data_IF_619383043742
#
_entry.id   IF_619383043742
#
_cell.length_a   1.000
_cell.length_b   1.000
_cell.length_c   1.000
_cell.angle_alpha   90.00
_cell.angle_beta   90.00
_cell.angle_gamma   90.00
#
_symmetry.space_group_name_H-M   'P 1'
#
loop_
_entity.id
_entity.type
_entity.pdbx_description
1 polymer ?
#
# COMPACT_ATOMS: atom_id res chain seq x y z
N UNK A 1 -6.40 -10.69 -20.09
CA UNK A 1 -5.24 -10.59 -19.02
C UNK A 1 -4.96 -9.03 -18.30
N UNK A 2 -6.18 -8.26 -18.91
CA UNK A 2 -6.05 -6.81 -18.71
C UNK A 2 -6.72 -6.81 -16.75
N UNK A 3 -7.52 -7.34 -16.94
CA UNK A 3 -8.09 -7.45 -15.47
C UNK A 3 -7.47 -8.02 -13.95
N UNK A 4 -6.55 -8.71 -14.54
CA UNK A 4 -5.58 -8.92 -13.48
C UNK A 4 -4.62 -7.70 -12.79
N UNK A 5 -4.51 -7.05 -13.45
CA UNK A 5 -3.42 -5.71 -13.66
C UNK A 5 -4.52 -4.57 -12.94
N UNK A 6 -5.44 -4.78 -12.75
CA UNK A 6 -6.62 -3.49 -12.06
C UNK A 6 -6.55 -3.72 -11.05
N UNK A 7 -5.99 -4.56 -9.86
CA UNK A 7 -5.72 -4.64 -9.04
C UNK A 7 -4.16 -3.74 -8.48
N UNK A 8 -3.25 -4.18 -9.44
CA UNK A 8 -2.27 -3.58 -8.81
C UNK A 8 -2.34 -1.56 -9.28
N UNK A 9 -2.66 -1.62 -10.23
CA UNK A 9 -2.91 -0.19 -10.68
C UNK A 9 -3.72 0.66 -9.86
N UNK A 10 -5.26 -0.10 -9.31
CA UNK A 10 -5.98 1.01 -8.29
C UNK A 10 -5.00 0.77 -7.26
N UNK A 11 -4.51 -0.03 -6.58
CA UNK A 11 -4.04 -0.04 -5.55
C UNK A 11 -2.59 0.89 -5.30
N UNK A 12 -1.48 1.04 -6.44
CA UNK A 12 -1.16 1.67 -6.45
C UNK A 12 -1.17 3.53 -6.45
N UNK A 13 -2.30 3.47 -7.16
CA UNK A 13 -3.22 4.69 -7.19
C UNK A 13 -3.30 5.18 -6.05
N UNK A 14 -4.14 4.58 -5.31
CA UNK A 14 -4.84 4.95 -3.87
C UNK A 14 -3.31 5.03 -3.02
N UNK A 15 -2.17 3.97 -2.66
CA UNK A 15 -0.95 4.79 -2.51
C UNK A 15 -0.63 5.50 -2.77
N UNK A 16 -0.46 5.96 -3.80
CA UNK A 16 -0.09 7.23 -4.09
C UNK A 16 -0.86 8.51 -3.42
N UNK A 17 -2.05 8.37 -3.26
CA UNK A 17 -3.08 9.25 -2.61
C UNK A 17 -2.87 9.35 -0.74
N UNK A 18 -2.29 7.77 -0.35
CA UNK A 18 -1.78 7.78 0.97
C UNK A 18 -0.45 8.87 1.04
N UNK A 19 0.25 8.55 0.27
CA UNK A 19 1.81 9.09 0.28
C UNK A 19 1.52 10.08 0.60
N UNK A 20 1.06 11.48 -0.28
CA UNK A 20 0.68 12.69 -0.34
C UNK A 20 0.16 13.09 0.77
N UNK A 21 -0.81 12.10 1.04
CA UNK A 21 -1.43 12.63 2.89
C UNK A 21 -0.18 12.54 4.32
N UNK A 22 0.63 11.44 4.10
CA UNK A 22 1.90 11.02 5.04
C UNK A 22 2.79 12.17 4.58
N UNK A 23 3.07 12.75 3.54
CA UNK A 23 3.87 14.18 3.57
C UNK A 23 2.98 15.66 3.84
N UNK A 24 1.72 15.49 3.48
CA UNK A 24 1.20 16.60 4.39
C UNK A 24 0.82 16.80 5.53
N UNK A 25 1.49 15.59 6.53
CA UNK A 25 1.17 15.25 7.77
C UNK A 25 -0.36 15.01 8.21
N UNK A 26 -1.39 14.60 7.17
CA UNK A 26 -2.34 14.76 7.65
C UNK A 26 -2.76 13.66 8.56
N UNK A 27 -4.06 13.82 9.56
CA UNK A 27 -4.27 12.41 10.41
C UNK A 27 -5.04 11.67 9.69
N UNK A 28 -5.89 11.85 8.21
CA UNK A 28 -6.44 11.34 7.44
C UNK A 28 -5.49 9.51 6.93
N UNK A 29 -4.09 9.86 6.62
CA UNK A 29 -3.36 8.94 6.79
C UNK A 29 -3.32 7.91 7.62
N UNK A 30 -3.68 7.90 9.02
CA UNK A 30 -3.56 6.34 9.56
C UNK A 30 -5.19 5.63 8.99
N UNK A 31 -6.25 5.95 8.59
CA UNK A 31 -7.55 5.49 7.97
C UNK A 31 -6.72 5.03 6.74
N UNK A 32 -6.02 5.87 5.52
CA UNK A 32 -6.06 4.89 4.28
C UNK A 32 -5.06 4.34 4.61
N UNK A 33 -4.08 3.93 5.46
CA UNK A 33 -3.31 3.17 6.13
C UNK A 33 -3.79 1.56 6.47
N UNK A 34 -5.05 1.87 6.92
CA UNK A 34 -5.61 0.23 7.18
C UNK A 34 -6.63 0.01 6.17
N UNK A 35 -6.69 1.07 5.29
CA UNK A 35 -8.18 0.35 4.41
C UNK A 35 -6.87 -0.27 3.08
N UNK A 36 -5.78 -0.02 2.69
CA UNK A 36 -4.48 0.20 1.60
C UNK A 36 -4.08 -1.58 2.25
N UNK A 37 -3.37 -1.43 3.49
CA UNK A 37 -2.85 -2.87 3.99
C UNK A 37 -3.66 -3.88 4.73
N UNK A 38 -5.17 -3.48 5.08
CA UNK A 38 -5.98 -4.46 5.94
C UNK A 38 -6.94 -4.89 4.78
N UNK A 39 -7.57 -4.23 3.25
CA UNK A 39 -7.96 -4.69 2.46
C UNK A 39 -7.46 -5.53 1.79
N UNK A 40 -6.44 -5.83 1.09
CA UNK A 40 -5.69 -6.75 0.53
C UNK A 40 -5.54 -8.14 0.69
N UNK A 41 -5.24 -8.41 1.87
CA UNK A 41 -4.76 -9.67 2.82
C UNK A 41 -6.57 -10.49 2.71
N UNK A 42 -7.48 -9.31 2.75
CA UNK A 42 -8.91 -10.13 3.69
C UNK A 42 -9.24 -10.41 1.97
N UNK A 43 -9.26 -9.39 0.81
CA UNK A 43 -9.36 -9.83 -0.74
C UNK A 43 -8.86 -11.11 -0.89
N UNK A 44 -7.40 -11.44 -1.02
CA UNK A 44 -6.79 -12.44 -1.37
C UNK A 44 -7.47 -13.69 -0.30
N UNK A 45 -7.65 -13.88 0.73
CA UNK A 45 -7.91 -14.45 1.85
C UNK A 45 -9.30 -15.26 1.51
N UNK A 46 -9.99 -14.01 0.81
CA UNK A 46 -11.78 -14.07 0.61
C UNK A 46 -11.33 -15.19 -1.03
N UNK A 47 -10.49 -15.01 -1.88
CA UNK A 47 -10.45 -15.19 -3.32
C UNK A 47 -9.79 -17.03 -3.24
N UNK A 48 -8.85 -17.26 -2.36
CA UNK A 48 -8.42 -18.82 -2.03
C UNK A 48 -9.51 -19.65 -1.49
N UNK A 49 -10.68 -19.05 -0.77
CA UNK A 49 -11.77 -19.88 -0.42
C UNK A 49 -12.60 -19.93 -1.14
N UNK A 50 -13.06 -19.12 -2.34
CA UNK A 50 -14.14 -19.02 -3.16
C UNK A 50 -13.96 -19.72 -4.80
N UNK A 51 -13.03 -20.01 -5.03
CA UNK A 51 -12.72 -19.94 -6.53
C UNK A 51 -11.55 -20.99 -6.92
N UNK A 52 -10.95 -21.79 -6.54
CA UNK A 52 -9.94 -23.12 -6.86
C UNK A 52 -9.06 -21.91 -7.21
N UNK A 53 -8.38 -22.80 -8.45
CA UNK A 53 -7.22 -22.37 -9.43
C UNK A 53 -7.32 -20.88 -9.73
N UNK A 54 -8.08 -19.95 -10.07
CA UNK A 54 -8.74 -19.12 -10.55
C UNK A 54 -8.25 -18.33 -9.67
N UNK A 55 -9.16 -18.27 -8.05
CA UNK A 55 -8.55 -17.58 -6.67
C UNK A 55 -7.52 -17.77 -6.24
N UNK A 56 -6.61 -18.66 -6.50
CA UNK A 56 -5.12 -19.07 -6.05
C UNK A 56 -4.33 -17.98 -6.96
N UNK A 57 -4.45 -17.88 -8.37
CA UNK A 57 -3.63 -17.01 -9.11
C UNK A 57 -4.31 -15.42 -8.60
N UNK A 58 -4.70 -14.89 -8.38
CA UNK A 58 -5.70 -14.17 -7.96
C UNK A 58 -4.75 -13.54 -6.32
N UNK A 59 -5.08 -14.12 -5.79
CA UNK A 59 -4.42 -14.37 -4.44
C UNK A 59 -2.73 -14.05 -4.22
N UNK A 60 -1.95 -14.80 -5.01
CA UNK A 60 -1.12 -14.45 -5.48
C UNK A 60 -0.60 -13.15 -6.04
N UNK A 61 -1.43 -12.69 -6.79
CA UNK A 61 -1.27 -11.06 -7.39
C UNK A 61 -1.65 -10.07 -6.25
N UNK A 62 -2.77 -10.71 -5.31
CA UNK A 62 -2.68 -9.49 -3.99
C UNK A 62 -2.02 -9.66 -3.34
N UNK A 63 -1.35 -10.59 -2.93
CA UNK A 63 -0.61 -10.90 -1.96
C UNK A 63 1.21 -10.05 -2.18
N UNK A 64 1.72 -10.11 -3.92
CA UNK A 64 2.32 -9.86 -4.58
C UNK A 64 2.65 -8.21 -4.26
N UNK A 65 1.59 -7.82 -4.48
CA UNK A 65 0.94 -6.17 -4.64
C UNK A 65 1.06 -5.91 -3.14
N UNK A 66 0.34 -6.73 -2.15
CA UNK A 66 0.88 -6.07 -1.13
C UNK A 66 1.67 -6.03 -0.26
N UNK A 67 3.13 -6.73 -0.77
CA UNK A 67 4.43 -7.04 -0.45
C UNK A 67 4.83 -5.86 -1.01
N UNK A 68 4.44 -5.68 -2.42
CA UNK A 68 5.18 -4.29 -2.54
C UNK A 68 5.06 -2.99 -2.33
N UNK A 69 3.71 -2.97 -1.97
CA UNK A 69 3.07 -2.15 -1.44
C UNK A 69 3.93 -1.53 0.36
N UNK A 70 3.89 -2.71 1.02
CA UNK A 70 4.49 -2.51 2.03
C UNK A 70 5.95 -2.55 1.99
N UNK A 71 6.87 -2.62 1.35
CA UNK A 71 8.26 -2.11 0.88
C UNK A 71 8.10 -0.60 0.11
N UNK A 72 7.40 -0.31 -0.47
CA UNK A 72 6.79 1.32 -0.81
C UNK A 72 6.60 2.42 0.75
N UNK A 73 6.16 1.77 1.70
CA UNK A 73 5.60 2.04 2.63
C UNK A 73 6.74 2.40 3.79
N UNK A 74 7.77 1.33 3.65
CA UNK A 74 8.96 1.38 4.32
C UNK A 74 10.02 2.64 3.57
N UNK A 75 9.96 2.68 2.55
CA UNK A 75 10.70 3.19 1.79
C UNK A 75 10.31 4.96 2.08
N UNK A 76 9.17 5.22 1.89
CA UNK A 76 8.42 6.30 2.39
C UNK A 76 8.14 6.75 3.76
N UNK A 77 8.54 5.68 4.61
CA UNK A 77 8.37 6.35 5.92
C UNK A 77 9.87 6.56 6.63
N UNK A 78 10.96 5.73 6.05
CA UNK A 78 12.41 6.19 6.29
C UNK A 78 12.61 7.15 5.12
N UNK A 79 12.44 7.76 4.23
CA UNK A 79 12.73 8.66 3.67
C UNK A 79 11.71 10.17 4.37
N UNK A 80 10.68 10.22 4.99
CA UNK A 80 9.90 10.82 5.89
C UNK A 80 10.77 11.53 7.19
N UNK A 81 11.07 10.38 7.96
CA UNK A 81 12.29 10.66 8.80
C UNK A 81 13.46 11.56 8.91
N UNK A 82 14.22 10.76 7.41
CA UNK A 82 15.27 11.24 7.11
C UNK A 82 15.44 12.71 6.74
N UNK A 83 14.33 13.91 5.88
CA UNK A 83 13.60 14.41 5.76
C UNK A 83 13.37 15.71 7.12
N UNK A 84 13.15 15.07 7.58
CA UNK A 84 12.23 15.38 9.54
C UNK A 84 13.68 16.25 9.93
N UNK A 85 14.24 14.97 10.10
CA UNK A 85 15.93 14.89 10.85
C UNK A 85 16.87 16.01 9.91
N UNK A 86 16.75 16.61 8.77
CA UNK A 86 17.34 17.03 8.04
C UNK A 86 16.62 18.70 8.05
N UNK A 87 15.83 18.65 8.36
CA UNK A 87 14.75 19.74 8.90
C UNK A 87 15.18 20.50 10.56
N UNK A 88 14.61 19.56 10.96
CA UNK A 88 15.45 19.87 12.53
C UNK A 88 16.98 20.06 12.49
N UNK A 89 17.88 19.60 11.62
CA UNK A 89 19.21 20.27 11.77
C UNK A 89 19.45 21.51 11.07
N UNK A 90 18.61 21.70 10.59
CA UNK A 90 18.90 23.05 9.78
C UNK A 90 17.75 24.05 10.34
N UNK A 91 17.05 24.20 11.38
CA UNK A 91 16.67 24.55 12.57
C UNK A 91 17.26 25.24 13.51
N UNK A 92 18.62 24.57 13.82
CA UNK A 92 19.45 24.84 15.12
C UNK A 92 20.89 25.44 13.71
#
# INVERSE_FOLDING_TARGET
MTIFLLIPAITLVLWLGHAGLVIAGSPAARYTRWVLFGCLPVLAAGMLLSSGVFGFVFAIIAILTWLGMMLLEVILTMGSIVVRDARANRAL
#
